data_IF_435312751677
#
_entry.id   IF_435312751677
#
_cell.length_a   1.000
_cell.length_b   1.000
_cell.length_c   1.000
_cell.angle_alpha   90.00
_cell.angle_beta   90.00
_cell.angle_gamma   90.00
#
_symmetry.space_group_name_H-M   'P 1'
#
loop_
_entity.id
_entity.type
_entity.pdbx_description
1 polymer ?
#
# COMPACT_ATOMS: atom_id res chain seq x y z
N UNK A 1 3.29 14.95 -2.62
CA UNK A 1 3.72 16.32 -1.84
C UNK A 1 2.26 16.35 -1.58
N UNK A 2 1.98 15.41 0.12
CA UNK A 2 0.60 15.40 0.78
C UNK A 2 0.17 16.62 1.34
N UNK A 3 -0.82 17.31 0.52
CA UNK A 3 -1.43 18.29 1.63
C UNK A 3 -1.00 19.42 2.26
N UNK A 4 -0.56 20.45 1.52
CA UNK A 4 -0.29 21.45 2.59
C UNK A 4 -1.60 22.61 2.84
N UNK A 5 -2.69 22.66 2.56
CA UNK A 5 -3.21 23.33 2.80
C UNK A 5 -3.83 23.84 3.70
N UNK A 6 -3.92 22.54 4.32
CA UNK A 6 -4.86 22.07 5.75
C UNK A 6 -3.53 21.96 7.05
N UNK A 7 -2.53 22.11 7.20
CA UNK A 7 -1.37 21.99 7.96
C UNK A 7 -0.92 23.24 9.15
N UNK A 8 -1.38 22.84 9.80
CA UNK A 8 -1.09 24.09 11.19
C UNK A 8 -0.05 23.05 12.38
N UNK A 9 1.61 23.39 11.71
CA UNK A 9 2.41 23.28 12.82
C UNK A 9 2.21 23.60 14.16
N UNK A 10 1.70 23.18 15.00
CA UNK A 10 1.74 22.94 17.08
C UNK A 10 2.64 22.79 17.58
N UNK A 11 3.81 23.75 17.61
CA UNK A 11 5.01 23.61 18.62
C UNK A 11 4.23 23.42 20.34
N UNK A 12 4.96 22.55 20.96
CA UNK A 12 4.34 22.17 22.24
C UNK A 12 5.79 22.81 22.93
N UNK A 13 4.82 23.09 24.03
CA UNK A 13 6.41 23.46 25.27
C UNK A 13 6.92 22.24 25.87
N UNK A 14 8.15 22.55 26.18
CA UNK A 14 9.02 21.45 27.01
C UNK A 14 8.48 20.40 27.83
N UNK A 15 7.47 20.93 28.83
CA UNK A 15 6.89 20.53 29.67
C UNK A 15 5.43 19.62 29.23
N UNK A 16 4.88 19.80 27.89
CA UNK A 16 4.17 18.75 27.10
C UNK A 16 4.54 17.76 26.35
N UNK A 17 6.11 18.40 25.88
CA UNK A 17 6.31 17.44 24.80
C UNK A 17 7.14 15.79 25.49
N UNK A 18 7.51 15.83 26.18
CA UNK A 18 8.20 14.83 27.16
C UNK A 18 6.85 13.95 27.83
N UNK A 19 5.65 14.48 28.01
CA UNK A 19 4.02 13.91 28.78
C UNK A 19 3.47 13.19 27.57
N UNK A 20 3.57 11.77 27.60
CA UNK A 20 2.15 11.03 27.30
C UNK A 20 1.11 11.59 26.93
N UNK A 21 0.44 11.86 25.87
CA UNK A 21 -1.14 12.20 26.04
C UNK A 21 -1.38 11.07 26.71
N UNK A 22 -2.16 11.61 27.79
CA UNK A 22 -3.11 10.85 28.78
C UNK A 22 -4.72 11.08 28.09
N UNK A 23 -5.45 10.03 27.98
CA UNK A 23 -6.92 10.33 28.36
C UNK A 23 -7.65 9.89 29.20
N UNK A 24 -7.95 10.93 30.39
CA UNK A 24 -8.94 10.60 31.48
C UNK A 24 -9.91 9.77 30.81
N UNK A 25 -9.88 8.09 31.43
CA UNK A 25 -11.03 6.89 31.58
C UNK A 25 -11.88 7.55 31.42
N UNK A 26 -12.67 8.51 32.41
CA UNK A 26 -13.72 8.84 32.44
C UNK A 26 -14.26 9.41 30.92
N UNK A 27 -13.18 9.73 30.01
CA UNK A 27 -13.66 10.43 28.40
C UNK A 27 -13.93 8.94 28.28
N UNK A 28 -13.91 8.04 28.27
CA UNK A 28 -13.88 6.68 27.63
C UNK A 28 -15.50 6.38 28.01
N UNK A 29 -16.72 6.92 27.20
CA UNK A 29 -18.05 6.84 27.57
C UNK A 29 -18.13 5.21 26.74
N UNK A 30 -18.74 4.51 26.88
CA UNK A 30 -19.13 3.42 26.68
C UNK A 30 -19.74 3.84 25.37
N UNK A 31 -19.65 3.31 24.28
CA UNK A 31 -20.52 3.73 23.00
C UNK A 31 -21.72 2.67 23.19
N UNK A 32 -22.89 4.05 23.00
CA UNK A 32 -24.48 2.85 23.00
C UNK A 32 -24.85 2.97 21.19
N UNK A 33 -25.48 1.94 20.95
CA UNK A 33 -26.38 1.81 19.60
C UNK A 33 -26.82 3.32 19.89
N UNK A 34 -27.30 3.68 18.65
CA UNK A 34 -28.73 4.63 18.66
C UNK A 34 -30.06 3.92 19.36
N UNK A 35 -30.77 4.37 19.94
CA UNK A 35 -32.05 4.48 20.65
C UNK A 35 -32.58 5.07 19.42
N UNK A 36 -33.32 4.29 18.55
CA UNK A 36 -34.46 4.11 17.21
C UNK A 36 -35.79 4.93 17.75
N UNK A 37 -36.34 4.25 19.13
CA UNK A 37 -37.37 4.91 19.87
C UNK A 37 -37.21 6.69 19.85
N UNK A 38 -36.14 7.03 20.94
CA UNK A 38 -35.63 8.51 21.07
C UNK A 38 -34.88 9.55 20.25
N UNK A 39 -34.55 8.52 18.89
CA UNK A 39 -33.54 9.67 17.98
C UNK A 39 -34.53 8.40 16.55
N UNK A 40 -35.60 8.55 16.08
CA UNK A 40 -36.01 8.20 14.95
C UNK A 40 -35.87 9.06 13.74
N UNK A 41 -34.97 10.14 13.81
CA UNK A 41 -34.73 10.91 12.48
C UNK A 41 -33.33 10.68 12.32
N UNK A 42 -32.57 10.17 13.26
CA UNK A 42 -30.78 9.51 13.01
C UNK A 42 -30.66 8.46 11.72
N UNK A 43 -31.85 8.63 10.56
CA UNK A 43 -31.88 7.63 9.47
C UNK A 43 -30.29 7.89 9.01
N UNK A 44 -29.86 6.19 8.61
CA UNK A 44 -28.58 6.17 8.15
C UNK A 44 -28.36 6.78 7.50
N UNK A 45 -27.46 8.03 7.41
CA UNK A 45 -26.70 9.13 6.22
C UNK A 45 -26.18 7.99 5.61
N UNK A 46 -26.22 7.94 4.51
CA UNK A 46 -25.11 6.88 3.35
C UNK A 46 -24.26 7.22 3.68
N UNK A 47 -23.06 6.23 4.25
CA UNK A 47 -21.56 6.57 4.33
C UNK A 47 -21.20 6.65 3.43
N UNK A 48 -20.79 8.57 3.22
CA UNK A 48 -20.31 9.10 2.18
C UNK A 48 -18.53 7.91 2.04
N UNK A 49 -18.51 6.89 1.41
CA UNK A 49 -17.21 6.66 1.47
C UNK A 49 -16.36 7.85 0.36
N UNK A 50 -15.21 8.18 1.26
CA UNK A 50 -14.21 8.94 0.18
C UNK A 50 -14.05 8.12 -1.11
N UNK A 51 -14.07 8.84 -2.40
CA UNK A 51 -13.34 8.12 -3.90
C UNK A 51 -12.25 7.68 -3.03
N UNK A 52 -11.86 6.57 -3.42
CA UNK A 52 -10.62 5.90 -3.40
C UNK A 52 -10.39 5.53 -4.55
N UNK A 53 -8.29 6.78 -4.16
CA UNK A 53 -8.35 6.58 -5.54
C UNK A 53 -8.15 5.22 -6.04
N UNK A 54 -8.45 4.48 -7.12
CA UNK A 54 -8.37 3.40 -7.27
C UNK A 54 -6.90 3.12 -7.67
N UNK A 55 -6.39 2.49 -7.16
CA UNK A 55 -5.08 2.14 -7.35
C UNK A 55 -3.95 1.67 -8.41
N UNK A 56 -3.90 2.48 -9.15
CA UNK A 56 -3.85 2.33 -10.62
C UNK A 56 -3.84 0.83 -10.92
N UNK A 57 -3.88 0.55 -12.20
CA UNK A 57 -3.87 -0.81 -12.75
C UNK A 57 -2.63 -0.98 -12.33
N UNK A 58 -1.53 -2.03 -11.54
CA UNK A 58 -0.68 -2.35 -11.80
C UNK A 58 -0.16 -3.05 -12.93
N UNK A 59 0.63 -2.10 -13.74
CA UNK A 59 1.01 -2.42 -14.86
C UNK A 59 2.78 -2.68 -15.01
N UNK A 60 2.64 -3.78 -15.27
CA UNK A 60 4.42 -5.19 -15.33
C UNK A 60 5.13 -4.30 -16.59
N UNK A 61 6.26 -3.36 -16.02
CA UNK A 61 7.46 -2.89 -17.19
C UNK A 61 8.24 -3.64 -17.57
N UNK A 62 8.90 -4.43 -16.42
CA UNK A 62 10.29 -5.15 -16.54
C UNK A 62 10.54 -6.02 -15.09
N UNK A 63 11.12 -6.76 -15.45
CA UNK A 63 11.33 -8.13 -15.11
C UNK A 63 13.30 -8.02 -14.66
N UNK A 64 13.67 -8.07 -13.27
CA UNK A 64 14.59 -7.76 -12.54
C UNK A 64 15.87 -8.60 -12.17
N UNK A 65 15.24 -9.71 -11.56
CA UNK A 65 15.81 -11.09 -10.98
C UNK A 65 14.78 -12.30 -11.59
N UNK A 66 15.85 -13.30 -11.45
CA UNK A 66 15.22 -14.68 -11.19
C UNK A 66 15.99 -15.29 -10.02
N UNK A 67 15.11 -15.67 -9.37
CA UNK A 67 14.89 -16.96 -8.11
C UNK A 67 14.89 -18.03 -8.15
N UNK A 68 15.49 -19.01 -7.23
CA UNK A 68 14.72 -20.58 -7.91
C UNK A 68 14.82 -20.99 -6.77
N UNK A 69 13.41 -21.60 -6.23
CA UNK A 69 12.80 -21.95 -4.92
C UNK A 69 13.05 -23.19 -4.87
N UNK A 70 14.29 -23.56 -4.08
CA UNK A 70 14.68 -24.86 -3.31
C UNK A 70 13.34 -25.73 -3.09
N UNK A 71 12.16 -25.57 -2.37
CA UNK A 71 11.52 -26.03 -1.83
C UNK A 71 10.55 -27.01 -3.30
N UNK A 72 10.46 -26.32 -4.17
CA UNK A 72 9.35 -26.94 -5.29
C UNK A 72 10.18 -26.90 -6.94
N UNK A 73 11.55 -26.57 -6.62
CA UNK A 73 11.92 -25.81 -7.97
C UNK A 73 11.02 -25.08 -9.39
N UNK A 74 10.47 -24.47 -8.68
CA UNK A 74 9.53 -23.49 -9.21
C UNK A 74 10.55 -22.09 -9.17
N UNK A 75 10.81 -21.22 -10.73
CA UNK A 75 11.27 -20.46 -10.36
C UNK A 75 10.59 -19.10 -10.07
N UNK A 76 10.91 -17.81 -9.59
CA UNK A 76 9.92 -16.66 -9.46
C UNK A 76 11.00 -15.40 -9.76
N UNK A 77 10.53 -14.59 -10.06
CA UNK A 77 10.72 -13.65 -10.97
C UNK A 77 10.38 -12.04 -10.27
N UNK A 78 11.22 -10.98 -9.72
CA UNK A 78 11.03 -10.12 -9.24
C UNK A 78 10.65 -9.17 -10.11
N UNK A 79 9.35 -8.81 -10.37
CA UNK A 79 8.63 -7.77 -11.53
C UNK A 79 8.96 -6.17 -10.33
N UNK A 80 9.05 -5.02 -11.91
CA UNK A 80 8.97 -3.84 -11.22
C UNK A 80 8.14 -3.00 -11.93
N UNK A 81 7.20 -2.36 -11.59
CA UNK A 81 5.84 -2.41 -12.17
C UNK A 81 6.30 -0.46 -12.97
N UNK A 82 4.89 0.05 -13.80
CA UNK A 82 5.43 1.16 -14.58
C UNK A 82 5.25 2.70 -13.20
N UNK A 83 4.39 2.34 -12.41
CA UNK A 83 4.30 3.56 -11.69
C UNK A 83 4.97 3.12 -10.35
N UNK A 84 5.87 3.95 -9.76
CA UNK A 84 7.00 3.99 -8.61
C UNK A 84 6.32 3.94 -7.42
N UNK A 85 5.45 4.07 -7.05
CA UNK A 85 4.64 4.04 -5.63
C UNK A 85 4.60 2.80 -5.87
N UNK A 86 4.28 1.65 -6.24
CA UNK A 86 4.42 0.05 -6.31
C UNK A 86 5.95 -0.44 -6.18
N UNK A 87 5.95 -1.24 -4.94
CA UNK A 87 7.39 -1.82 -4.60
C UNK A 87 6.80 -2.87 -5.58
N UNK A 88 8.56 -3.53 -5.89
CA UNK A 88 9.00 -4.69 -6.58
C UNK A 88 8.78 -5.89 -6.04
N UNK A 89 7.56 -6.90 -6.81
CA UNK A 89 7.33 -8.12 -5.89
C UNK A 89 7.85 -9.16 -6.69
N UNK A 90 8.21 -10.01 -6.04
CA UNK A 90 8.21 -11.39 -6.51
C UNK A 90 7.15 -12.37 -7.13
N UNK A 91 7.00 -12.83 -8.66
CA UNK A 91 5.68 -13.60 -9.19
C UNK A 91 6.29 -14.81 -9.67
N UNK A 92 5.29 -15.90 -10.13
CA UNK A 92 5.64 -16.95 -10.50
C UNK A 92 5.25 -16.65 -12.16
N UNK A 93 5.98 -17.46 -13.01
CA UNK A 93 6.03 -17.07 -14.61
C UNK A 93 4.30 -17.13 -14.95
N UNK A 94 3.86 -17.90 -14.39
CA UNK A 94 2.23 -17.98 -14.76
C UNK A 94 1.76 -16.53 -14.68
N UNK A 95 1.73 -15.75 -13.49
CA UNK A 95 1.36 -14.86 -13.14
C UNK A 95 1.66 -13.39 -13.51
N UNK A 96 2.32 -13.84 -14.66
CA UNK A 96 3.26 -12.43 -14.96
C UNK A 96 2.78 -11.95 -16.31
N UNK A 97 1.71 -11.07 -16.62
CA UNK A 97 1.53 -10.50 -18.31
C UNK A 97 2.48 -10.43 -18.96
N UNK A 98 2.48 -11.43 -20.23
CA UNK A 98 3.71 -11.00 -21.40
C UNK A 98 4.95 -11.30 -20.68
N UNK A 99 5.02 -12.50 -19.74
CA UNK A 99 5.87 -12.95 -19.50
C UNK A 99 7.37 -13.42 -20.44
N UNK A 100 6.69 -13.71 -21.90
CA UNK A 100 7.68 -14.24 -22.26
C UNK A 100 8.65 -13.46 -22.88
N UNK A 101 8.07 -12.36 -23.20
CA UNK A 101 9.04 -11.05 -24.03
C UNK A 101 9.60 -10.75 -22.71
N UNK A 102 9.26 -10.61 -21.73
CA UNK A 102 10.25 -9.67 -20.45
C UNK A 102 11.19 -10.85 -19.95
N UNK A 103 10.70 -11.92 -20.18
CA UNK A 103 11.97 -12.83 -19.64
C UNK A 103 13.02 -13.22 -20.95
N UNK A 104 12.64 -13.07 -22.36
CA UNK A 104 13.39 -13.04 -23.68
C UNK A 104 14.54 -11.79 -22.69
N UNK A 105 14.10 -10.53 -22.49
CA UNK A 105 14.92 -9.49 -22.77
C UNK A 105 15.86 -9.34 -21.41
N UNK A 106 15.34 -10.54 -20.56
CA UNK A 106 16.36 -10.67 -19.34
C UNK A 106 17.43 -11.51 -19.47
N UNK A 107 16.91 -12.24 -19.92
CA UNK A 107 17.89 -13.82 -20.59
C UNK A 107 19.52 -12.69 -21.70
N UNK A 108 18.51 -12.12 -22.62
CA UNK A 108 19.57 -11.19 -23.03
C UNK A 108 20.68 -10.37 -21.98
N UNK A 109 19.72 -9.64 -21.34
CA UNK A 109 20.83 -8.14 -20.75
C UNK A 109 21.76 -9.37 -19.20
N UNK A 110 21.35 -10.99 -18.82
CA UNK A 110 22.19 -11.12 -18.01
C UNK A 110 23.54 -11.92 -18.92
N UNK A 111 23.02 -12.05 -20.10
CA UNK A 111 24.26 -12.68 -21.00
C UNK A 111 25.38 -11.68 -21.50
N UNK A 112 24.93 -9.99 -21.52
CA UNK A 112 25.50 -9.20 -22.02
C UNK A 112 26.29 -8.64 -20.79
N UNK A 113 26.05 -8.71 -19.37
CA UNK A 113 26.85 -8.19 -18.12
C UNK A 113 27.92 -9.39 -17.78
N UNK A 114 28.06 -10.77 -18.17
CA UNK A 114 28.63 -11.97 -18.38
C UNK A 114 29.99 -11.25 -19.19
N UNK A 115 29.87 -10.99 -20.41
CA UNK A 115 30.63 -10.68 -21.73
C UNK A 115 31.43 -9.33 -21.35
N UNK A 116 31.27 -8.62 -20.11
CA UNK A 116 32.40 -7.07 -19.75
C UNK A 116 32.59 -7.21 -18.22
#
# INVERSE_FOLDING_TARGET
DLHEENVVEVELSEELSNKHPTFPVSLIKPYKSSDSEKFPWRNKVPQVIPPMESSGTKKITKVLKERKLRTNKVREYLVRYSDPTFEDEWFAEEDIPEANELLRILRHTTNNNITK
#
